data_IF_485455614178
#
_entry.id   IF_485455614178
#
_cell.length_a   1.000
_cell.length_b   1.000
_cell.length_c   1.000
_cell.angle_alpha   90.00
_cell.angle_beta   90.00
_cell.angle_gamma   90.00
#
_symmetry.space_group_name_H-M   'P 1'
#
loop_
_entity.id
_entity.type
_entity.pdbx_description
1 polymer ?
#
# COMPACT_ATOMS: atom_id res chain seq x y z
N UNK A 1 39.28 17.71 28.66
CA UNK A 1 38.31 16.67 28.25
C UNK A 1 38.34 16.73 26.67
N UNK A 2 39.28 15.97 26.22
CA UNK A 2 38.96 16.11 24.35
C UNK A 2 37.90 15.37 24.27
N UNK A 3 36.90 15.83 23.34
CA UNK A 3 35.75 15.41 22.85
C UNK A 3 36.39 14.83 21.15
N UNK A 4 36.64 13.96 21.02
CA UNK A 4 37.08 13.07 19.82
C UNK A 4 35.72 12.93 19.06
N UNK A 5 35.25 13.76 18.61
CA UNK A 5 34.41 13.68 17.36
C UNK A 5 34.89 12.83 16.51
N UNK A 6 34.46 11.41 16.75
CA UNK A 6 35.16 9.95 15.73
C UNK A 6 34.58 10.54 13.80
N UNK A 7 35.91 10.67 13.15
CA UNK A 7 35.07 11.07 11.85
C UNK A 7 34.05 9.83 10.90
N UNK A 8 33.68 8.54 12.18
CA UNK A 8 32.98 7.85 11.80
C UNK A 8 31.33 8.06 11.96
N UNK A 9 31.06 9.28 13.02
CA UNK A 9 29.76 9.83 13.07
C UNK A 9 29.26 10.45 11.87
N UNK A 10 30.64 10.98 11.46
CA UNK A 10 29.89 12.10 10.29
C UNK A 10 29.66 11.46 9.28
N UNK A 11 29.91 10.42 8.35
CA UNK A 11 29.82 9.74 7.62
C UNK A 11 28.39 8.54 7.62
N UNK A 12 27.90 8.30 8.86
CA UNK A 12 26.71 7.01 9.10
C UNK A 12 25.91 8.54 9.05
N UNK A 13 25.71 9.96 8.67
CA UNK A 13 24.26 10.57 8.57
C UNK A 13 23.67 10.51 7.27
N UNK A 14 24.54 10.96 5.90
CA UNK A 14 24.11 10.78 5.32
C UNK A 14 23.86 9.65 4.45
N UNK A 15 24.98 8.01 4.52
CA UNK A 15 24.00 7.03 4.54
C UNK A 15 22.74 6.37 4.90
N UNK A 16 22.37 6.63 6.03
CA UNK A 16 21.24 6.63 7.03
C UNK A 16 19.91 7.37 6.13
N UNK A 17 20.49 8.61 5.68
CA UNK A 17 19.38 8.99 5.09
C UNK A 17 18.88 8.70 4.04
N UNK A 18 19.63 8.13 2.72
CA UNK A 18 20.08 7.75 1.72
C UNK A 18 19.23 6.06 1.73
N UNK A 19 19.59 5.58 3.10
CA UNK A 19 19.09 4.18 3.12
C UNK A 19 17.70 4.68 3.71
N UNK A 20 17.07 5.40 4.16
CA UNK A 20 15.79 5.91 4.59
C UNK A 20 14.86 6.42 3.75
N UNK A 21 15.30 6.81 2.48
CA UNK A 21 14.60 7.16 1.29
C UNK A 21 14.65 6.38 0.63
N UNK A 22 15.60 5.43 0.08
CA UNK A 22 15.33 4.36 -0.25
C UNK A 22 14.11 2.74 -0.16
N UNK A 23 14.25 2.91 1.29
CA UNK A 23 13.35 1.98 2.02
C UNK A 23 12.03 2.72 1.84
N UNK A 24 11.77 4.21 2.04
CA UNK A 24 10.68 4.34 2.18
C UNK A 24 9.89 4.86 0.51
N UNK A 25 10.55 4.93 -0.54
CA UNK A 25 10.53 4.64 -2.04
C UNK A 25 10.13 2.96 -2.30
N UNK A 26 10.58 2.43 -1.69
CA UNK A 26 10.51 0.71 -1.93
C UNK A 26 8.86 0.41 -1.51
N UNK A 27 8.50 1.04 0.10
CA UNK A 27 7.49 0.65 0.72
C UNK A 27 6.14 1.17 -0.04
N UNK A 28 6.69 2.72 -0.74
CA UNK A 28 5.63 3.30 -1.70
C UNK A 28 5.26 2.73 -3.07
N UNK A 29 6.29 1.89 -3.63
CA UNK A 29 6.18 0.81 -4.90
C UNK A 29 5.36 -0.62 -4.32
N UNK A 30 6.07 -0.89 -3.28
CA UNK A 30 5.38 -2.44 -2.81
C UNK A 30 3.99 -1.90 -2.50
N UNK A 31 3.36 -0.62 -1.61
CA UNK A 31 1.85 -0.49 -1.00
C UNK A 31 0.85 -0.18 -2.31
N UNK A 32 1.65 0.88 -3.19
CA UNK A 32 0.92 1.03 -4.19
C UNK A 32 0.46 -0.45 -5.25
N UNK A 33 1.60 -1.32 -5.69
CA UNK A 33 1.49 -2.41 -6.39
C UNK A 33 0.47 -3.66 -5.81
N UNK A 34 0.43 -3.55 -4.00
CA UNK A 34 -0.58 -4.60 -3.15
C UNK A 34 -1.85 -3.57 -3.27
N UNK A 35 -1.86 -2.78 -3.31
CA UNK A 35 -3.42 -1.72 -3.58
C UNK A 35 -3.99 -2.30 -4.53
N UNK A 36 -2.95 -2.16 -6.09
CA UNK A 36 -3.84 -2.14 -6.96
C UNK A 36 -4.13 -4.07 -7.33
N UNK A 37 -2.87 -4.61 -6.67
CA UNK A 37 -3.32 -6.43 -6.92
C UNK A 37 -4.57 -6.82 -6.36
N UNK A 38 -4.57 -6.21 -4.69
CA UNK A 38 -6.18 -6.19 -3.84
C UNK A 38 -7.53 -5.53 -4.44
N UNK A 39 -7.33 -4.20 -5.11
CA UNK A 39 -8.75 -3.78 -6.20
C UNK A 39 -8.59 -5.25 -7.20
N UNK A 40 -7.99 -5.54 -7.82
CA UNK A 40 -8.18 -6.10 -9.09
C UNK A 40 -8.64 -7.40 -8.48
N UNK A 41 -8.00 -8.40 -7.21
CA UNK A 41 -8.50 -9.56 -6.97
C UNK A 41 -10.31 -9.25 -6.26
N UNK A 42 -10.49 -7.93 -5.23
CA UNK A 42 -11.58 -8.15 -5.40
C UNK A 42 -12.38 -7.56 -5.97
N UNK A 43 -12.17 -7.24 -7.29
CA UNK A 43 -13.31 -6.67 -8.68
C UNK A 43 -13.43 -8.29 -9.59
N UNK A 44 -12.46 -9.01 -9.67
CA UNK A 44 -12.49 -10.33 -9.66
C UNK A 44 -13.92 -11.38 -9.24
N UNK A 45 -13.62 -11.33 -7.51
CA UNK A 45 -14.26 -11.62 -6.30
C UNK A 45 -16.00 -11.00 -7.20
N UNK A 46 -16.21 -9.97 -6.79
CA UNK A 46 -17.50 -8.99 -7.23
C UNK A 46 -18.19 -9.59 -8.66
N UNK A 47 -17.10 -9.62 -9.63
CA UNK A 47 -17.60 -10.00 -11.10
C UNK A 47 -17.94 -11.84 -11.04
N UNK A 48 -17.88 -12.76 -10.37
CA UNK A 48 -18.04 -14.02 -10.11
C UNK A 48 -19.09 -14.35 -9.59
N UNK A 49 -19.13 -13.65 -8.25
CA UNK A 49 -20.43 -13.46 -7.57
C UNK A 49 -21.73 -13.17 -8.21
N UNK A 50 -21.11 -11.94 -8.89
CA UNK A 50 -22.53 -11.52 -9.70
C UNK A 50 -23.14 -12.59 -10.85
N UNK A 51 -22.35 -12.53 -11.62
CA UNK A 51 -22.42 -13.70 -12.82
C UNK A 51 -22.82 -15.21 -12.06
N UNK A 52 -22.80 -15.51 -11.00
CA UNK A 52 -23.08 -16.86 -10.51
C UNK A 52 -24.81 -16.66 -9.89
N UNK A 53 -24.72 -15.08 -9.73
CA UNK A 53 -26.25 -14.78 -9.33
C UNK A 53 -27.58 -14.59 -9.62
N UNK A 54 -27.20 -14.31 -11.17
CA UNK A 54 -27.92 -13.75 -13.04
C UNK A 54 -27.81 -15.31 -13.42
N UNK A 55 -26.71 -15.97 -12.94
CA UNK A 55 -27.04 -17.12 -13.50
C UNK A 55 -28.61 -17.89 -12.99
N UNK A 56 -28.99 -17.62 -11.82
CA UNK A 56 -29.84 -18.11 -10.78
C UNK A 56 -30.99 -17.42 -10.87
N UNK A 57 -30.98 -16.22 -11.66
CA UNK A 57 -32.08 -14.85 -12.00
C UNK A 57 -32.32 -14.41 -13.43
N UNK A 58 -33.08 -15.05 -13.99
CA UNK A 58 -33.72 -14.67 -15.48
C UNK A 58 -34.44 -13.07 -15.44
N UNK A 59 -33.87 -12.44 -14.89
CA UNK A 59 -34.65 -11.06 -14.65
C UNK A 59 -33.57 -9.96 -15.34
N UNK A 60 -34.08 -9.09 -16.03
CA UNK A 60 -33.80 -8.15 -16.96
C UNK A 60 -32.51 -7.12 -16.04
N UNK A 61 -31.23 -6.54 -16.82
CA UNK A 61 -30.30 -6.06 -16.08
C UNK A 61 -29.64 -4.97 -17.18
N UNK A 62 -29.92 -3.95 -17.98
CA UNK A 62 -29.26 -3.07 -18.46
C UNK A 62 -29.04 -1.70 -17.72
N UNK A 63 -29.68 -1.94 -16.36
CA UNK A 63 -29.30 -0.44 -15.46
C UNK A 63 -28.26 -1.10 -14.39
N UNK A 64 -27.68 -1.82 -14.13
CA UNK A 64 -26.66 -2.06 -13.16
C UNK A 64 -24.84 -1.66 -13.60
N UNK A 65 -24.34 -1.71 -14.69
CA UNK A 65 -23.32 -1.58 -15.48
C UNK A 65 -22.88 -0.08 -15.11
N UNK A 66 -23.45 0.76 -15.50
CA UNK A 66 -23.35 2.32 -15.27
C UNK A 66 -23.03 2.97 -14.03
N UNK A 67 -24.01 2.48 -12.32
CA UNK A 67 -23.73 2.68 -11.20
C UNK A 67 -22.49 1.80 -10.69
N UNK A 68 -22.76 0.54 -11.04
CA UNK A 68 -21.62 -0.51 -10.66
C UNK A 68 -20.15 -0.01 -11.03
N UNK A 69 -19.67 0.68 -12.02
CA UNK A 69 -18.12 1.18 -12.35
C UNK A 69 -18.04 2.54 -11.80
N UNK A 70 -19.52 3.73 -11.47
CA UNK A 70 -19.25 4.27 -10.57
C UNK A 70 -18.93 4.33 -9.11
N UNK A 71 -19.25 3.03 -8.56
CA UNK A 71 -19.04 2.59 -7.34
C UNK A 71 -17.36 2.29 -7.49
N UNK A 72 -17.33 1.49 -8.29
CA UNK A 72 -15.90 0.74 -7.88
C UNK A 72 -15.11 1.62 -8.58
N UNK A 73 -14.73 2.94 -9.03
CA UNK A 73 -14.38 3.87 -9.45
C UNK A 73 -13.71 4.70 -8.28
N UNK A 74 -14.85 5.07 -7.41
CA UNK A 74 -14.76 6.17 -6.39
C UNK A 74 -14.49 5.24 -5.15
N UNK A 75 -14.58 3.83 -4.89
CA UNK A 75 -13.55 2.99 -3.39
C UNK A 75 -12.39 2.98 -4.40
N UNK A 76 -11.91 2.81 -5.01
CA UNK A 76 -10.44 2.60 -6.09
C UNK A 76 -9.92 4.07 -5.61
N UNK A 77 -10.79 5.06 -5.85
CA UNK A 77 -10.13 6.68 -5.62
C UNK A 77 -10.03 6.87 -4.58
N UNK A 78 -10.63 6.37 -2.97
CA UNK A 78 -11.03 6.87 -1.79
C UNK A 78 -9.49 6.04 -1.52
N UNK A 79 -9.48 4.88 -1.56
CA UNK A 79 -8.64 3.58 -0.92
C UNK A 79 -7.11 3.87 -1.43
N UNK A 80 -6.82 5.14 -3.06
CA UNK A 80 -5.70 5.54 -3.24
C UNK A 80 -5.60 6.48 -2.19
N UNK A 81 -6.33 7.44 -2.48
CA UNK A 81 -6.01 8.77 -1.40
C UNK A 81 -5.72 8.74 -0.55
N UNK A 82 -6.48 7.38 0.79
CA UNK A 82 -5.77 7.29 2.40
C UNK A 82 -4.56 6.77 1.85
N UNK A 83 -4.16 5.64 1.43
CA UNK A 83 -3.19 5.50 1.18
C UNK A 83 -2.25 6.42 0.79
N UNK A 84 -1.96 7.26 0.18
CA UNK A 84 -0.86 8.43 -0.55
C UNK A 84 -1.03 8.90 0.61
N UNK A 85 -2.38 9.93 1.45
CA UNK A 85 -2.43 10.41 2.76
C UNK A 85 -1.21 10.04 3.85
N UNK A 86 -1.40 8.63 3.85
CA UNK A 86 -0.93 7.94 5.45
C UNK A 86 0.23 7.32 4.94
N UNK A 87 0.22 6.78 4.34
CA UNK A 87 1.27 5.65 4.07
C UNK A 87 2.68 6.76 3.51
N UNK A 88 2.30 7.54 2.04
CA UNK A 88 3.64 8.42 1.46
C UNK A 88 3.60 9.61 2.24
N UNK A 89 2.75 10.46 2.58
CA UNK A 89 2.82 11.96 3.35
C UNK A 89 3.28 11.76 4.69
N UNK A 90 2.28 10.32 5.17
CA UNK A 90 2.58 10.71 6.70
C UNK A 90 3.61 9.73 7.11
N UNK A 91 4.36 9.31 6.58
CA UNK A 91 5.19 7.50 6.62
C UNK A 91 6.44 8.72 6.56
N UNK A 92 6.22 9.61 5.36
CA UNK A 92 7.81 10.23 4.64
C UNK A 92 7.78 11.17 6.29
N UNK A 93 7.44 11.48 6.85
CA UNK A 93 7.12 13.04 7.54
C UNK A 93 7.85 12.12 9.13
N UNK A 94 7.18 11.20 9.14
CA UNK A 94 7.35 9.98 10.55
C UNK A 94 8.76 9.71 10.31
N UNK A 95 9.55 9.25 9.38
CA UNK A 95 10.65 8.79 8.88
C UNK A 95 11.71 9.88 9.10
N UNK A 96 11.53 11.12 8.33
CA UNK A 96 12.47 12.14 8.21
C UNK A 96 12.84 12.42 10.06
N UNK A 97 11.71 12.63 10.33
CA UNK A 97 11.99 12.96 11.99
C UNK A 97 12.76 12.18 12.61
N UNK A 98 12.86 10.61 12.17
CA UNK A 98 13.29 9.44 13.04
C UNK A 98 14.41 8.96 12.51
N UNK A 99 15.34 9.55 11.22
CA UNK A 99 16.27 9.17 10.69
C UNK A 99 17.50 8.14 12.07
N UNK A 100 17.65 6.96 11.37
CA UNK A 100 18.89 6.16 12.45
C UNK A 100 18.20 5.45 13.57
N UNK A 101 16.80 5.85 14.13
CA UNK A 101 16.07 5.36 15.21
C UNK A 101 15.72 3.89 14.85
N UNK A 102 15.52 3.03 16.09
CA UNK A 102 15.39 1.23 15.79
C UNK A 102 13.33 2.05 15.76
N UNK A 103 12.80 2.92 16.24
CA UNK A 103 11.53 2.83 16.15
C UNK A 103 10.88 3.33 14.63
N UNK A 104 11.91 4.01 13.46
CA UNK A 104 12.03 4.39 12.83
C UNK A 104 11.55 2.94 11.58
N UNK A 105 12.45 1.85 11.49
CA UNK A 105 12.77 0.79 11.50
C UNK A 105 11.93 -0.29 11.44
N UNK A 106 11.02 -0.31 12.56
CA UNK A 106 10.16 -0.93 13.80
C UNK A 106 8.73 -0.82 12.38
N UNK A 107 8.54 0.80 12.22
CA UNK A 107 7.59 1.04 11.28
C UNK A 107 7.76 0.44 9.95
N UNK A 108 8.77 1.01 9.31
CA UNK A 108 9.05 -0.07 7.94
C UNK A 108 8.81 -1.33 7.89
N UNK A 109 9.45 -2.05 8.90
CA UNK A 109 8.92 -3.60 8.84
C UNK A 109 7.36 -4.10 8.94
N UNK A 110 6.41 -3.22 9.84
CA UNK A 110 5.37 -3.25 10.23
C UNK A 110 4.45 -3.22 8.51
N UNK A 111 5.11 -1.98 8.50
CA UNK A 111 4.00 -1.47 6.77
C UNK A 111 4.80 -2.53 5.76
N UNK A 112 5.75 -2.89 5.56
CA UNK A 112 5.78 -3.60 4.59
C UNK A 112 5.38 -5.00 5.21
N UNK A 113 5.00 -5.82 6.34
CA UNK A 113 4.27 -6.85 6.63
C UNK A 113 2.85 -6.44 5.99
N UNK A 114 2.30 -5.55 6.14
CA UNK A 114 1.02 -5.32 5.96
C UNK A 114 0.77 -5.36 4.54
N UNK A 115 1.51 -4.89 3.72
CA UNK A 115 1.57 -4.42 2.25
C UNK A 115 1.91 -5.59 1.56
N UNK A 116 2.91 -7.05 2.41
CA UNK A 116 2.76 -8.21 1.61
C UNK A 116 1.74 -9.24 1.93
N UNK A 117 0.71 -8.81 3.32
CA UNK A 117 -0.36 -9.34 3.42
C UNK A 117 -1.58 -9.16 2.13
N UNK A 118 -1.84 -7.84 2.28
CA UNK A 118 -2.48 -7.56 0.96
C UNK A 118 -2.20 -7.91 -0.09
N UNK A 119 -0.80 -7.86 -0.43
CA UNK A 119 -0.27 -8.53 -2.00
C UNK A 119 -0.98 -10.02 -1.72
N UNK A 120 -0.21 -10.76 -1.04
CA UNK A 120 -0.71 -12.29 -0.68
C UNK A 120 -2.66 -12.48 -0.91
N UNK A 121 -3.37 -11.44 -0.24
CA UNK A 121 -4.89 -11.93 -0.08
C UNK A 121 -5.49 -11.32 -1.35
N UNK A 122 -5.27 -9.93 -2.57
CA UNK A 122 -5.07 -9.84 -3.47
C UNK A 122 -5.06 -10.94 -4.43
N UNK A 123 -3.59 -11.31 -4.50
CA UNK A 123 -3.32 -12.68 -5.26
C UNK A 123 -4.60 -14.04 -5.16
N UNK A 124 -4.24 -14.16 -3.92
CA UNK A 124 -5.48 -15.21 -3.40
C UNK A 124 -6.79 -15.06 -4.17
N UNK A 125 -7.35 -14.12 -4.03
CA UNK A 125 -8.95 -13.57 -4.17
C UNK A 125 -8.96 -13.33 -6.02
N UNK A 126 -8.01 -13.47 -6.71
CA UNK A 126 -7.51 -12.88 -8.12
C UNK A 126 -7.54 -15.17 -8.26
N UNK A 127 -7.16 -15.75 -8.11
CA UNK A 127 -6.54 -16.82 -8.16
C UNK A 127 -8.29 -18.10 -7.71
N UNK A 128 -9.02 -17.38 -7.27
CA UNK A 128 -10.51 -17.92 -7.31
C UNK A 128 -11.22 -17.61 -8.02
#
# INVERSE_FOLDING_TARGET
>A
MTTSSHPLARFKKPLLQVLTIALWLATVALGFWAVVTFLEGVDAQILAFTFQKIENQEMGLTTSSGLRRVVNYGTIAIGILVWIGAVVIGGMEYHFKRIGKRSSYRVFAWTIGIELALLAIGTLLRAT
#
